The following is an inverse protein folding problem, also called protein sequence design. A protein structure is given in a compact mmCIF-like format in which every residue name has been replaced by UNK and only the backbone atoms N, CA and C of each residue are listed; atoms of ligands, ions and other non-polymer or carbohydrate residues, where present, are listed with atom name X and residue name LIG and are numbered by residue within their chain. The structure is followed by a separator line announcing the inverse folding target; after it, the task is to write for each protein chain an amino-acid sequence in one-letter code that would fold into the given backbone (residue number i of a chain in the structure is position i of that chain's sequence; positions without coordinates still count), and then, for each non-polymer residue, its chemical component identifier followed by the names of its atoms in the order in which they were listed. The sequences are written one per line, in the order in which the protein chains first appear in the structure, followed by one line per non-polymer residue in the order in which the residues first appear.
data_IF_863611764976
#
_entry.id   IF_863611764976
#
_cell.length_a   1.000
_cell.length_b   1.000
_cell.length_c   1.000
_cell.angle_alpha   90.00
_cell.angle_beta   90.00
_cell.angle_gamma   90.00
#
_symmetry.space_group_name_H-M   'P 1'
#
loop_
_entity.id
_entity.type
_entity.pdbx_description
1 polymer ?
#
# COMPACT_ATOMS: atom_id res chain seq x y z
N UNK A 1 -6.00 -18.83 -7.89
CA UNK A 1 -5.01 -17.79 -7.86
C UNK A 1 -3.78 -17.51 -7.57
N UNK A 2 -2.64 -18.49 -7.90
CA UNK A 2 -1.18 -18.37 -7.76
C UNK A 2 -0.63 -17.35 -6.95
N UNK A 3 -0.28 -17.32 -6.25
CA UNK A 3 0.29 -16.64 -4.91
C UNK A 3 1.40 -15.78 -5.73
N UNK A 4 1.63 -14.75 -6.71
CA UNK A 4 2.26 -14.20 -7.60
C UNK A 4 2.72 -12.67 -6.61
N UNK A 5 3.97 -12.86 -5.76
CA UNK A 5 4.74 -11.40 -5.18
C UNK A 5 4.94 -10.56 -6.00
N UNK A 6 4.98 -10.56 -7.62
CA UNK A 6 5.31 -9.58 -8.31
C UNK A 6 4.23 -8.79 -8.89
N UNK A 7 3.14 -9.62 -9.26
CA UNK A 7 1.81 -8.63 -9.36
C UNK A 7 1.33 -8.40 -7.91
N UNK A 8 1.83 -9.11 -6.83
CA UNK A 8 0.65 -7.93 -5.96
C UNK A 8 1.55 -7.01 -5.95
N UNK A 9 2.87 -7.06 -5.86
CA UNK A 9 3.56 -5.75 -5.16
C UNK A 9 3.37 -4.39 -6.35
N UNK A 10 3.22 -5.14 -8.27
CA UNK A 10 2.96 -4.04 -8.58
C UNK A 10 1.58 -3.92 -8.11
N UNK A 11 0.57 -4.46 -7.88
CA UNK A 11 -0.93 -3.53 -7.87
C UNK A 11 -1.21 -3.31 -6.35
N UNK A 12 -0.10 -3.16 -5.92
CA UNK A 12 0.23 -2.19 -4.61
C UNK A 12 0.41 -1.27 -5.21
N UNK A 13 1.59 -0.34 -6.15
CA UNK A 13 2.25 0.41 -6.01
C UNK A 13 1.52 1.34 -6.65
N UNK A 14 0.74 0.42 -7.86
CA UNK A 14 -0.47 1.22 -8.56
C UNK A 14 -1.47 2.28 -7.86
N UNK A 15 -1.75 0.78 -6.66
CA UNK A 15 -3.19 1.93 -6.08
C UNK A 15 -2.56 2.95 -4.83
N UNK A 16 -1.13 2.52 -4.37
CA UNK A 16 -0.47 3.30 -3.95
C UNK A 16 0.02 5.07 -4.53
N UNK A 17 0.06 4.90 -6.00
CA UNK A 17 0.09 5.81 -6.64
C UNK A 17 -0.89 6.65 -6.83
N UNK A 18 -2.21 6.16 -6.63
CA UNK A 18 -3.64 6.46 -7.19
C UNK A 18 -3.68 7.61 -5.71
N UNK A 19 -3.55 7.16 -4.53
CA UNK A 19 -3.63 7.34 -3.36
C UNK A 19 -2.11 8.97 -3.19
N UNK A 20 -1.27 8.76 -3.58
CA UNK A 20 -0.40 9.77 -3.72
C UNK A 20 -0.62 10.67 -3.89
N UNK A 21 -1.23 10.69 -5.58
CA UNK A 21 -1.41 11.77 -6.34
C UNK A 21 -2.11 12.45 -5.77
N UNK A 22 -3.71 11.96 -5.10
CA UNK A 22 -4.79 12.52 -4.24
C UNK A 22 -4.33 13.03 -3.31
N UNK A 23 -3.47 12.61 -2.38
CA UNK A 23 -3.01 13.78 -1.46
C UNK A 23 -1.93 14.60 -1.59
N UNK A 24 -1.26 14.16 -3.11
CA UNK A 24 -0.37 15.57 -3.31
C UNK A 24 -1.54 17.00 -3.76
N UNK A 25 -2.39 16.26 -4.34
CA UNK A 25 -3.50 17.24 -4.94
C UNK A 25 -4.17 17.91 -3.92
N UNK A 26 -4.12 17.50 -2.71
CA UNK A 26 -5.42 17.97 -1.26
C UNK A 26 -4.89 19.35 -1.71
N UNK A 27 -6.14 20.58 -0.72
CA UNK A 27 -5.69 21.86 -0.36
C UNK A 27 -4.88 21.39 0.99
N UNK A 28 -4.02 20.83 1.19
CA UNK A 28 -2.84 20.96 2.24
C UNK A 28 -1.96 21.44 2.41
N UNK A 29 -1.19 21.88 3.29
CA UNK A 29 -0.02 22.52 3.82
C UNK A 29 0.82 21.47 3.32
N UNK A 30 2.22 21.52 2.93
CA UNK A 30 2.95 20.75 2.60
C UNK A 30 3.69 19.84 3.61
N UNK A 31 3.73 20.32 4.59
CA UNK A 31 3.99 19.45 5.75
C UNK A 31 3.04 18.71 6.47
N UNK A 32 1.94 18.91 6.19
CA UNK A 32 0.77 18.05 6.45
C UNK A 32 0.71 16.45 5.20
N UNK A 33 1.26 17.09 3.94
CA UNK A 33 0.74 16.29 2.79
C UNK A 33 2.54 15.52 2.88
N UNK A 34 3.78 15.41 3.47
CA UNK A 34 4.53 14.73 3.62
C UNK A 34 4.58 13.37 4.31
N UNK A 35 3.48 14.26 5.98
CA UNK A 35 3.17 13.46 6.58
C UNK A 35 2.37 12.00 6.57
N UNK A 36 1.14 12.35 6.07
CA UNK A 36 0.13 11.66 5.54
C UNK A 36 1.29 10.61 4.27
N UNK A 37 1.77 11.17 3.28
CA UNK A 37 2.51 10.61 2.31
C UNK A 37 3.19 9.17 3.36
N UNK A 38 3.74 9.57 3.94
CA UNK A 38 4.78 8.47 5.14
C UNK A 38 4.09 8.06 5.65
N UNK A 39 3.08 8.41 6.57
CA UNK A 39 2.31 7.20 6.97
C UNK A 39 1.13 6.30 6.46
N UNK A 40 1.00 6.86 5.35
CA UNK A 40 0.34 5.52 4.16
C UNK A 40 1.54 4.83 3.78
N UNK A 41 2.41 5.26 3.39
CA UNK A 41 3.48 4.26 3.02
C UNK A 41 3.82 3.29 3.91
N UNK A 42 3.99 3.82 5.17
CA UNK A 42 4.38 2.96 6.09
C UNK A 42 3.07 2.07 6.67
N UNK A 43 2.00 2.47 6.81
CA UNK A 43 0.63 1.51 6.82
C UNK A 43 0.12 0.56 5.66
N UNK A 44 0.52 1.45 4.86
CA UNK A 44 1.14 0.47 3.05
C UNK A 44 1.44 -0.66 3.37
N UNK A 45 2.14 -0.52 3.99
CA UNK A 45 3.76 -1.39 3.31
C UNK A 45 3.26 -2.85 4.73
N UNK A 46 3.15 -2.39 5.71
CA UNK A 46 3.00 -3.43 7.15
C UNK A 46 1.56 -4.29 6.68
N UNK A 47 0.42 -3.56 6.37
CA UNK A 47 -0.88 -4.35 6.05
C UNK A 47 -0.74 -5.15 4.46
N UNK A 48 0.06 -4.57 3.36
CA UNK A 48 0.61 -5.63 2.48
C UNK A 48 1.18 -6.85 2.95
N UNK A 49 2.32 -7.06 3.94
CA UNK A 49 2.92 -7.71 4.25
C UNK A 49 2.15 -8.90 5.41
N UNK A 50 1.21 -8.40 6.52
CA UNK A 50 0.13 -8.91 6.94
C UNK A 50 -0.65 -9.49 5.72
N UNK A 51 -1.80 -9.11 4.80
CA UNK A 51 -2.08 -9.29 4.14
C UNK A 51 -1.87 -10.97 3.41
N UNK A 52 -0.26 -10.45 2.64
CA UNK A 52 0.10 -11.99 2.29
C UNK A 52 0.60 -13.04 2.97
N UNK A 53 0.87 -12.18 4.02
CA UNK A 53 1.00 -13.98 5.58
C UNK A 53 -0.70 -14.50 5.28
N UNK A 54 -1.39 -13.81 5.48
CA UNK A 54 -2.73 -14.11 5.48
C UNK A 54 -3.02 -14.91 4.78
N UNK A 55 -2.92 -14.50 3.27
CA UNK A 55 -3.56 -15.53 2.48
C UNK A 55 -2.52 -16.62 2.03
N UNK A 56 -1.22 -16.87 2.60
CA UNK A 56 -0.33 -17.78 2.67
C UNK A 56 -1.13 -19.14 3.52
N UNK A 57 -1.35 -18.64 5.09
CA UNK A 57 -1.86 -19.47 6.31
C UNK A 57 -3.03 -19.90 5.57
N UNK A 58 -3.99 -19.41 4.68
CA UNK A 58 -5.19 -19.83 4.59
C UNK A 58 -5.39 -20.61 3.39
N UNK A 59 -4.07 -20.75 2.52
CA UNK A 59 -3.78 -21.60 1.16
C UNK A 59 -3.54 -22.73 1.46
N UNK A 60 -2.76 -22.72 2.59
CA UNK A 60 -1.79 -24.18 3.16
C UNK A 60 -2.95 -24.96 4.07
N UNK A 61 -3.59 -24.15 4.46
CA UNK A 61 -5.02 -24.84 6.04
C UNK A 61 -6.32 -24.98 5.26
#
# INVERSE_FOLDING_TARGET
MELDALKTAVAFLVLFGVLAVGTLMSPMTTSTVMMVLGGLLVFGVVTLLLGVKHGEYRASH
#
